data_IF_106446556318
#
_entry.id   IF_106446556318
#
_cell.length_a   1.000
_cell.length_b   1.000
_cell.length_c   1.000
_cell.angle_alpha   90.00
_cell.angle_beta   90.00
_cell.angle_gamma   90.00
#
_symmetry.space_group_name_H-M   'P 1'
#
loop_
_entity.id
_entity.type
_entity.pdbx_description
1 polymer ?
#
# COMPACT_ATOMS: atom_id res chain seq x y z
N UNK A 1 -3.31 -0.56 -5.29
CA UNK A 1 -1.93 -0.38 -5.25
C UNK A 1 -0.99 -1.76 -4.74
N UNK A 2 -0.25 -2.42 -5.32
CA UNK A 2 0.03 -3.91 -4.90
C UNK A 2 1.85 -3.84 -4.12
N UNK A 3 1.42 -4.04 -2.58
CA UNK A 3 2.45 -3.66 -1.47
C UNK A 3 3.96 -4.62 -2.20
N UNK A 4 3.61 -5.73 -3.02
CA UNK A 4 4.63 -6.27 -3.23
C UNK A 4 5.59 -5.96 -3.99
N UNK A 5 5.07 -5.17 -5.31
CA UNK A 5 6.05 -4.22 -6.19
C UNK A 5 6.53 -3.42 -5.76
N UNK A 6 6.48 -2.63 -4.44
CA UNK A 6 7.24 -1.65 -3.64
C UNK A 6 8.32 -1.69 -3.41
N UNK A 7 9.48 -1.05 -3.86
CA UNK A 7 10.57 -1.21 -3.83
C UNK A 7 10.70 -0.58 -2.58
N UNK A 8 12.51 -1.37 -2.32
CA UNK A 8 12.89 -1.06 -1.41
C UNK A 8 14.28 -1.13 -0.91
N UNK A 9 15.36 -0.74 -0.34
CA UNK A 9 16.56 -0.77 0.18
C UNK A 9 16.99 -1.84 1.45
N UNK A 10 17.97 -2.55 1.30
CA UNK A 10 18.55 -3.76 2.20
C UNK A 10 19.86 -2.72 1.67
N UNK A 11 19.97 -1.85 3.10
CA UNK A 11 21.66 -1.53 3.66
C UNK A 11 22.66 -2.24 3.07
N UNK A 12 23.55 -2.15 2.88
CA UNK A 12 25.07 -3.38 3.13
C UNK A 12 25.81 -2.91 3.88
N UNK A 13 25.87 -3.76 5.16
CA UNK A 13 27.20 -3.02 6.33
C UNK A 13 28.22 -3.41 5.45
N UNK A 14 29.11 -2.80 5.83
CA UNK A 14 30.27 -2.45 5.69
C UNK A 14 30.14 -1.24 4.60
N UNK A 15 29.42 -0.04 4.20
CA UNK A 15 29.57 0.61 3.10
C UNK A 15 29.11 0.41 1.43
N UNK A 16 28.65 -1.21 1.50
CA UNK A 16 28.56 -1.17 -0.30
C UNK A 16 26.98 -0.45 -0.48
N UNK A 17 27.11 -0.90 -1.93
CA UNK A 17 25.76 -0.58 -2.37
C UNK A 17 24.58 -1.15 -1.69
N UNK A 18 23.07 -0.67 -1.01
CA UNK A 18 22.06 -1.21 -1.03
C UNK A 18 21.78 -2.48 -1.95
N UNK A 19 21.14 -3.36 -1.46
CA UNK A 19 20.91 -3.76 -2.46
C UNK A 19 18.97 -3.61 -2.69
N UNK A 20 18.87 -3.12 -3.87
CA UNK A 20 17.63 -3.00 -4.66
C UNK A 20 17.06 -4.28 -4.42
N UNK A 21 15.69 -4.11 -4.10
CA UNK A 21 14.70 -5.28 -4.10
C UNK A 21 12.92 -4.47 -4.03
N UNK A 22 12.13 -5.65 -4.01
CA UNK A 22 10.70 -5.28 -3.60
C UNK A 22 10.16 -5.77 -1.86
N UNK A 23 9.27 -5.59 -1.82
CA UNK A 23 8.84 -6.61 -0.37
C UNK A 23 8.48 -7.88 -0.86
N UNK A 24 7.88 -7.96 -1.85
CA UNK A 24 7.48 -9.34 -2.77
C UNK A 24 8.78 -9.93 -2.21
N UNK A 25 9.68 -9.80 -3.32
CA UNK A 25 11.12 -10.47 -3.17
C UNK A 25 11.47 -10.66 -2.03
N UNK A 26 11.86 -10.10 -0.63
CA UNK A 26 12.04 -10.64 0.18
C UNK A 26 11.04 -11.37 0.84
N UNK A 27 9.67 -10.75 1.01
CA UNK A 27 8.90 -12.24 1.37
C UNK A 27 8.94 -13.71 1.04
N UNK A 28 9.56 -13.74 -0.39
CA UNK A 28 9.98 -15.22 -1.25
C UNK A 28 11.39 -15.75 -1.11
N UNK A 29 12.50 -14.75 -1.56
CA UNK A 29 13.49 -15.15 -1.89
C UNK A 29 14.16 -15.92 -0.09
N UNK A 30 14.75 -16.92 -0.78
CA UNK A 30 15.10 -17.37 1.04
C UNK A 30 16.85 -16.69 1.40
N UNK A 31 17.42 -15.86 0.54
CA UNK A 31 18.25 -15.16 0.53
C UNK A 31 18.68 -14.06 -0.13
N UNK A 32 19.09 -12.93 -0.13
CA UNK A 32 19.59 -12.14 -1.02
C UNK A 32 21.27 -11.48 -0.66
N UNK A 33 22.10 -11.55 -1.68
CA UNK A 33 23.43 -11.06 -1.28
C UNK A 33 23.80 -10.07 -2.13
N UNK A 34 24.49 -9.05 -1.36
CA UNK A 34 24.75 -7.54 -1.41
C UNK A 34 26.28 -7.88 -2.37
N UNK A 35 26.54 -6.53 -2.90
CA UNK A 35 27.53 -6.27 -3.77
C UNK A 35 28.86 -6.57 -3.21
N UNK A 36 29.45 -6.33 -2.02
CA UNK A 36 30.61 -7.11 -1.27
C UNK A 36 29.90 -8.63 -0.85
N UNK A 37 29.49 -9.00 -1.38
CA UNK A 37 29.17 -10.19 -0.79
C UNK A 37 28.85 -10.70 0.61
N UNK A 38 28.12 -9.84 1.20
CA UNK A 38 27.28 -9.75 2.63
C UNK A 38 26.17 -10.85 2.02
N UNK A 39 25.79 -11.92 2.68
CA UNK A 39 24.73 -12.71 2.17
C UNK A 39 23.58 -12.34 3.57
N UNK A 40 22.18 -11.87 3.18
CA UNK A 40 20.84 -11.90 3.72
C UNK A 40 20.36 -12.91 3.94
N UNK A 41 20.20 -14.33 4.92
CA UNK A 41 19.24 -15.42 4.99
C UNK A 41 17.86 -14.78 5.63
N UNK A 42 17.33 -15.24 4.82
CA UNK A 42 15.65 -14.62 5.58
C UNK A 42 15.08 -15.84 6.52
N UNK A 43 14.43 -15.78 7.52
CA UNK A 43 13.98 -16.51 7.97
C UNK A 43 12.11 -16.66 7.56
N UNK A 44 12.14 -17.70 7.24
CA UNK A 44 10.87 -18.58 6.92
C UNK A 44 9.21 -18.20 7.58
N UNK A 45 9.67 -18.38 8.83
CA UNK A 45 8.79 -17.75 10.02
C UNK A 45 8.30 -16.36 9.73
N UNK A 46 9.65 -15.16 9.78
CA UNK A 46 9.65 -14.25 9.41
C UNK A 46 9.00 -13.65 8.16
N UNK A 47 9.14 -14.22 7.12
CA UNK A 47 8.55 -14.03 5.68
C UNK A 47 7.40 -14.29 5.92
N UNK A 48 6.63 -15.31 6.48
CA UNK A 48 5.39 -15.80 6.14
C UNK A 48 4.24 -14.68 7.42
N UNK A 49 5.39 -14.10 8.45
CA UNK A 49 4.51 -12.97 8.75
C UNK A 49 4.18 -11.43 8.34
N UNK A 50 5.29 -11.28 7.29
CA UNK A 50 5.63 -10.18 6.40
C UNK A 50 4.48 -10.36 5.46
N UNK A 51 4.37 -11.69 5.19
CA UNK A 51 2.98 -11.75 3.84
C UNK A 51 1.67 -11.59 4.50
N UNK A 52 1.44 -11.95 5.65
CA UNK A 52 0.19 -12.08 6.34
C UNK A 52 0.14 -10.51 6.35
N UNK A 53 1.16 -9.83 6.77
CA UNK A 53 0.80 -7.98 7.26
C UNK A 53 0.98 -7.33 5.67
N UNK A 54 1.17 -7.79 4.73
CA UNK A 54 0.88 -7.08 3.21
C UNK A 54 -0.48 -7.36 3.20
N UNK A 55 -0.79 -8.97 3.10
CA UNK A 55 -2.35 -9.01 2.93
C UNK A 55 -3.03 -8.47 3.33
N UNK A 56 -2.65 -8.13 5.00
CA UNK A 56 -3.67 -7.76 6.10
C UNK A 56 -3.99 -5.86 5.65
N UNK A 57 -2.70 -5.23 4.68
CA UNK A 57 -2.72 -3.83 4.37
C UNK A 57 -3.73 -3.73 3.46
N UNK A 58 -3.41 -4.47 2.52
CA UNK A 58 -3.90 -4.39 0.97
C UNK A 58 -5.68 -4.86 1.29
N UNK A 59 -6.23 -5.77 2.22
CA UNK A 59 -7.30 -5.84 2.55
C UNK A 59 -7.93 -4.73 3.13
N UNK A 60 -7.22 -4.03 4.24
CA UNK A 60 -7.62 -2.87 4.59
C UNK A 60 -7.73 -1.79 3.72
N UNK A 61 -7.08 -1.76 2.62
CA UNK A 61 -6.79 -0.62 1.39
C UNK A 61 -8.13 -0.78 0.64
N UNK A 62 -8.55 -1.98 0.45
CA UNK A 62 -9.71 -2.29 -0.60
C UNK A 62 -10.89 -1.86 0.44
N UNK A 63 -11.12 -2.57 1.19
CA UNK A 63 -11.95 -2.11 2.33
C UNK A 63 -12.17 -0.49 2.17
N UNK A 64 -11.13 0.32 2.29
CA UNK A 64 -11.32 1.71 2.44
C UNK A 64 -11.56 2.65 1.52
N UNK A 65 -11.30 1.85 0.49
CA UNK A 65 -11.57 2.49 -1.23
C UNK A 65 -13.12 2.29 -1.41
N UNK A 66 -13.55 1.19 -0.98
CA UNK A 66 -14.94 0.90 -0.94
C UNK A 66 -16.12 2.01 -0.58
N UNK A 67 -15.29 1.79 0.58
CA UNK A 67 -16.15 3.13 1.74
C UNK A 67 -15.91 4.49 1.30
N UNK A 68 -14.85 4.36 1.06
CA UNK A 68 -14.84 6.36 -0.11
C UNK A 68 -15.50 6.47 -1.09
N UNK A 69 -15.48 5.44 -2.54
CA UNK A 69 -16.03 5.43 -2.91
C UNK A 69 -18.06 5.44 -2.39
N UNK A 70 -18.22 5.06 -1.58
CA UNK A 70 -20.14 4.76 -0.98
C UNK A 70 -19.57 6.54 -0.35
N UNK A 71 -18.98 6.70 0.35
CA UNK A 71 -19.20 8.42 0.84
C UNK A 71 -19.62 9.27 0.35
N UNK A 72 -18.48 9.55 -1.41
CA UNK A 72 -18.17 10.07 -2.47
C UNK A 72 -19.71 10.21 -2.62
N UNK A 73 -20.09 9.03 -3.17
CA UNK A 73 -21.89 8.21 -3.76
C UNK A 73 -22.80 9.48 -2.80
N UNK A 74 -22.62 9.05 -1.05
CA UNK A 74 -23.80 10.08 -0.62
C UNK A 74 -23.65 11.29 -0.57
N UNK A 75 -22.39 11.85 -0.39
CA UNK A 75 -22.20 13.16 -0.54
C UNK A 75 -22.54 13.68 -1.69
N UNK A 76 -22.42 13.04 -3.03
CA UNK A 76 -23.13 14.03 -4.20
C UNK A 76 -24.64 13.87 -4.09
N UNK A 77 -25.23 12.83 -3.99
CA UNK A 77 -26.29 12.62 -3.51
C UNK A 77 -27.00 13.42 -2.64
N UNK A 78 -26.22 13.59 -1.63
CA UNK A 78 -27.29 14.85 -0.49
C UNK A 78 -26.89 15.98 -1.14
N UNK A 79 -25.87 16.27 -1.86
CA UNK A 79 -25.75 17.35 -2.21
C UNK A 79 -26.24 17.94 -3.42
N UNK A 80 -26.54 17.25 -4.29
CA UNK A 80 -27.69 17.46 -5.45
C UNK A 80 -28.99 17.37 -4.50
N UNK A 81 -29.62 16.95 -3.86
CA UNK A 81 -30.28 16.86 -3.11
C UNK A 81 -30.95 18.40 -2.44
N UNK A 82 -30.33 19.00 -1.95
CA UNK A 82 -30.16 20.55 -1.47
C UNK A 82 -30.33 21.41 -2.31
N UNK A 83 -29.66 21.37 -3.44
CA UNK A 83 -29.84 22.58 -4.82
C UNK A 83 -30.59 22.06 -5.22
N UNK A 84 -31.16 20.61 -5.50
CA UNK A 84 -32.88 20.64 -6.20
C UNK A 84 -33.72 20.72 -5.29
N UNK A 85 -34.02 21.02 -4.02
CA UNK A 85 -34.98 21.74 -2.98
C UNK A 85 -34.22 23.09 -2.62
N UNK A 86 -33.89 23.90 -3.06
CA UNK A 86 -33.58 25.19 -3.01
C UNK A 86 -33.93 26.14 -3.98
N UNK A 87 -34.95 26.95 -2.67
CA UNK A 87 -35.59 28.19 -3.62
C UNK A 87 -34.52 29.03 -4.06
N UNK A 88 -34.62 29.22 -5.27
CA UNK A 88 -33.60 30.01 -6.23
C UNK A 88 -34.52 31.21 -6.29
N UNK A 89 -33.78 32.68 -5.50
CA UNK A 89 -34.68 33.73 -5.90
C UNK A 89 -33.66 34.54 -6.73
N UNK A 90 -34.52 34.71 -7.65
CA UNK A 90 -33.71 35.67 -8.81
C UNK A 90 -34.16 37.01 -7.96
N UNK A 91 -32.74 38.00 -7.83
CA UNK A 91 -32.97 39.35 -7.85
C UNK A 91 -32.99 40.01 -9.08
N UNK A 92 -33.25 40.99 -9.44
CA UNK A 92 -33.81 41.94 -10.71
C UNK A 92 -32.70 42.85 -10.04
#
# INVERSE_FOLDING_TARGET
MDLEREKTEIPCPGGGRAIRTTYGEIARKSSMRSSKGHEYKFNSSDQNKLKRAMDKIEKLQKEFERDMERAQKEFGESLNNVLSNADIMLKN
#
